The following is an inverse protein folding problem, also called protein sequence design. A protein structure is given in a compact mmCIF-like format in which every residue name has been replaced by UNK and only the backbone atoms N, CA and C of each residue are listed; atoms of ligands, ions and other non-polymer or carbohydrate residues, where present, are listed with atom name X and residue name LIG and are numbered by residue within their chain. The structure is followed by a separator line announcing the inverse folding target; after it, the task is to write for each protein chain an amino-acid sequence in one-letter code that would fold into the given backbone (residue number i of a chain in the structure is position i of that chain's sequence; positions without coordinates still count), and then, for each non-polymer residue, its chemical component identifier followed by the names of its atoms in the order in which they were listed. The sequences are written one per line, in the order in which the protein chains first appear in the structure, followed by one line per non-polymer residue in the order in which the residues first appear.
data_IF_952354801442
#
_entry.id   IF_952354801442
#
_cell.length_a   1.000
_cell.length_b   1.000
_cell.length_c   1.000
_cell.angle_alpha   90.00
_cell.angle_beta   90.00
_cell.angle_gamma   90.00
#
_symmetry.space_group_name_H-M   'P 1'
#
loop_
_entity.id
_entity.type
_entity.pdbx_description
1 polymer ?
#
# COMPACT_ATOMS: atom_id res chain seq x y z
N UNK A 1 2.48 15.24 13.08
CA UNK A 1 2.41 14.01 12.75
C UNK A 1 1.26 13.35 12.91
N UNK A 2 0.44 12.98 12.05
CA UNK A 2 -1.38 11.72 12.26
C UNK A 2 -0.51 10.85 13.57
N UNK A 3 -2.01 10.46 14.40
CA UNK A 3 -1.52 10.11 15.13
C UNK A 3 -1.48 8.27 15.02
N UNK A 4 -1.98 8.27 13.47
CA UNK A 4 -3.03 6.99 12.81
C UNK A 4 -2.45 7.22 11.36
N UNK A 5 -1.85 6.38 10.49
CA UNK A 5 -1.87 6.43 9.21
C UNK A 5 -2.80 5.34 8.67
N UNK A 6 -3.26 5.12 8.07
CA UNK A 6 -4.46 4.65 6.94
C UNK A 6 -3.65 4.09 5.34
N UNK A 7 -3.70 2.93 5.18
CA UNK A 7 -2.99 2.90 3.71
C UNK A 7 -3.32 1.84 3.01
N UNK A 8 -4.33 2.21 1.64
CA UNK A 8 -5.42 1.14 1.09
C UNK A 8 -4.53 1.20 0.11
N UNK A 9 -4.19 0.09 -0.49
CA UNK A 9 -3.52 -0.22 -1.85
C UNK A 9 -2.28 0.96 -2.31
N UNK A 10 -1.71 1.44 -1.78
CA UNK A 10 -0.86 2.62 -1.64
C UNK A 10 0.09 2.45 -3.08
N UNK A 11 0.56 3.40 -3.72
CA UNK A 11 1.77 3.53 -4.58
C UNK A 11 3.09 3.62 -4.06
N UNK A 12 3.85 3.12 -3.54
CA UNK A 12 4.84 3.15 -2.39
C UNK A 12 6.65 2.94 -3.10
N UNK A 13 6.45 2.36 -4.49
CA UNK A 13 7.40 2.77 -5.45
C UNK A 13 6.83 3.10 -6.96
N UNK A 14 6.97 4.70 -6.68
CA UNK A 14 7.06 5.28 -8.56
C UNK A 14 7.30 4.93 -9.40
N UNK A 15 8.41 4.13 -9.45
CA UNK A 15 9.46 3.85 -10.67
C UNK A 15 9.02 2.17 -10.84
N UNK A 16 7.81 1.51 -9.92
CA UNK A 16 7.41 0.45 -10.37
C UNK A 16 8.86 -0.89 -10.90
N UNK A 17 9.65 -0.76 -10.54
CA UNK A 17 11.14 -1.45 -10.54
C UNK A 17 10.89 -2.64 -10.14
N UNK A 18 9.97 -3.52 -8.84
CA UNK A 18 9.82 -4.62 -8.72
C UNK A 18 9.72 -5.50 -9.53
N UNK A 19 10.67 -6.83 -9.55
CA UNK A 19 10.38 -7.75 -10.67
C UNK A 19 9.41 -8.09 -10.37
N UNK A 20 8.37 -8.65 -9.18
CA UNK A 20 7.78 -9.61 -8.96
C UNK A 20 6.39 -8.89 -9.44
N UNK A 21 6.69 -7.92 -8.97
CA UNK A 21 4.75 -6.98 -9.43
C UNK A 21 4.59 -7.34 -10.96
N UNK A 22 5.45 -7.94 -11.74
CA UNK A 22 4.41 -8.20 -13.34
C UNK A 22 4.06 -9.46 -13.28
N UNK A 23 4.45 -10.24 -12.52
CA UNK A 23 3.95 -11.59 -12.24
C UNK A 23 2.29 -11.50 -11.45
N UNK A 24 2.12 -10.34 -11.09
CA UNK A 24 0.43 -10.28 -10.67
C UNK A 24 -0.29 -9.48 -11.86
N UNK A 25 0.04 -8.84 -13.24
CA UNK A 25 -0.61 -8.17 -13.86
C UNK A 25 -1.72 -9.03 -14.67
N UNK A 26 -1.69 -10.59 -14.98
CA UNK A 26 -2.76 -11.34 -15.05
C UNK A 26 -3.54 -11.23 -14.29
N UNK A 27 -3.68 -11.31 -13.05
CA UNK A 27 -4.84 -11.32 -12.14
C UNK A 27 -4.83 -10.49 -11.50
N UNK A 28 -4.24 -9.08 -11.69
CA UNK A 28 -4.68 -8.04 -11.37
C UNK A 28 -6.14 -7.21 -12.14
N UNK A 29 -7.02 -7.28 -12.02
CA UNK A 29 -8.06 -6.54 -13.28
C UNK A 29 -8.31 -5.52 -13.45
N UNK A 30 -7.64 -4.37 -12.91
CA UNK A 30 -7.77 -3.24 -12.21
C UNK A 30 -6.64 -2.30 -13.19
N UNK A 31 -5.60 -2.73 -12.62
CA UNK A 31 -4.20 -2.13 -12.92
C UNK A 31 -2.98 -2.57 -14.09
N UNK A 32 -2.48 -2.38 -14.92
CA UNK A 32 -1.52 -2.70 -15.61
C UNK A 32 -0.15 -1.70 -15.10
N UNK A 33 1.17 -1.91 -15.26
CA UNK A 33 2.24 -1.72 -14.97
C UNK A 33 2.83 -0.36 -15.71
N UNK A 34 2.58 -0.20 -16.88
CA UNK A 34 2.62 0.16 -17.77
C UNK A 34 2.33 1.77 -17.65
N UNK A 35 0.97 1.45 -18.00
CA UNK A 35 -0.33 2.34 -17.64
C UNK A 35 -0.21 3.06 -16.18
N UNK A 36 -0.22 2.59 -15.11
CA UNK A 36 -0.10 3.09 -13.68
C UNK A 36 1.91 3.82 -13.67
N UNK A 37 2.31 3.30 -14.48
CA UNK A 37 3.73 4.23 -14.22
C UNK A 37 3.45 5.08 -15.17
N UNK A 38 2.74 5.27 -16.53
CA UNK A 38 2.52 6.56 -17.45
C UNK A 38 1.75 7.61 -16.17
N UNK A 39 1.03 7.56 -15.86
CA UNK A 39 -0.08 7.82 -14.51
C UNK A 39 1.00 8.46 -13.70
N UNK A 40 1.64 7.67 -13.56
CA UNK A 40 2.81 8.36 -12.29
C UNK A 40 3.50 9.16 -12.57
N UNK A 41 4.13 9.05 -13.73
CA UNK A 41 5.04 10.40 -14.98
C UNK A 41 4.40 11.64 -15.00
N UNK A 42 3.20 11.56 -15.17
CA UNK A 42 2.11 12.64 -15.48
C UNK A 42 1.96 13.00 -14.17
N UNK A 43 1.85 12.73 -13.23
CA UNK A 43 1.55 13.14 -12.29
C UNK A 43 2.86 13.71 -11.32
N UNK A 44 4.06 13.40 -11.43
CA UNK A 44 5.15 13.22 -10.72
C UNK A 44 5.77 15.01 -11.41
N UNK A 45 5.19 15.56 -12.68
CA UNK A 45 5.49 16.01 -13.66
C UNK A 45 7.19 16.21 -13.64
N UNK A 46 8.37 17.18 -13.15
CA UNK A 46 9.16 17.32 -12.95
C UNK A 46 10.45 16.51 -11.50
N UNK A 47 9.08 15.82 -10.50
CA UNK A 47 9.92 15.42 -9.37
C UNK A 47 10.35 14.01 -10.09
N UNK A 48 11.48 14.01 -9.57
CA UNK A 48 11.66 12.22 -9.90
C UNK A 48 11.14 10.82 -9.18
N UNK A 49 11.28 9.82 -9.74
CA UNK A 49 9.83 8.81 -9.29
C UNK A 49 10.77 8.61 -7.92
N UNK A 50 11.67 8.32 -7.80
CA UNK A 50 12.06 7.98 -6.83
C UNK A 50 12.79 8.58 -5.68
N UNK A 51 12.23 10.27 -5.73
CA UNK A 51 11.91 11.08 -4.37
C UNK A 51 11.23 10.77 -3.71
N UNK A 52 11.35 10.81 -2.14
CA UNK A 52 10.37 9.71 -1.10
C UNK A 52 8.97 10.89 -1.51
N UNK A 53 8.56 11.90 -1.99
CA UNK A 53 7.55 12.32 -2.31
C UNK A 53 6.59 11.67 -3.44
N UNK A 54 7.04 10.87 -4.44
CA UNK A 54 6.67 9.83 -4.88
C UNK A 54 6.47 8.46 -4.60
N UNK A 55 7.96 8.38 -4.22
CA UNK A 55 7.92 6.84 -3.89
C UNK A 55 8.36 7.19 -2.02
N UNK A 56 7.03 7.16 -1.23
CA UNK A 56 7.32 7.27 0.23
C UNK A 56 7.89 6.14 0.82
N UNK A 57 8.09 4.62 0.07
CA UNK A 57 9.18 3.77 0.73
C UNK A 57 10.72 4.21 0.90
N UNK A 58 10.91 5.29 0.15
CA UNK A 58 12.24 5.88 0.34
C UNK A 58 12.45 6.40 1.13
N UNK A 59 11.12 7.20 2.01
CA UNK A 59 11.13 8.17 2.38
C UNK A 59 11.85 8.22 4.28
N UNK A 60 11.80 9.14 5.41
CA UNK A 60 12.52 8.63 6.57
C UNK A 60 10.90 7.85 6.98
N UNK A 61 11.35 7.39 7.31
CA UNK A 61 10.11 6.29 8.10
C UNK A 61 9.65 6.07 9.53
N UNK A 62 10.96 7.15 10.44
CA UNK A 62 10.88 7.50 12.08
C UNK A 62 10.22 8.05 12.60
N UNK A 63 9.22 8.25 13.18
CA UNK A 63 8.79 9.12 14.09
C UNK A 63 7.02 9.28 13.23
N UNK A 64 6.83 8.46 12.50
CA UNK A 64 5.48 8.43 12.23
C UNK A 64 5.04 7.71 13.09
N UNK A 65 3.32 8.45 13.01
CA UNK A 65 1.82 7.00 13.49
C UNK A 65 2.11 5.83 13.72
N UNK A 66 1.00 5.38 13.82
CA UNK A 66 0.46 4.05 13.76
C UNK A 66 0.05 4.08 12.32
N UNK A 67 0.60 3.07 12.02
CA UNK A 67 0.43 2.65 10.24
C UNK A 67 -0.61 1.11 10.40
N UNK A 68 -1.35 1.60 9.61
CA UNK A 68 -2.34 0.46 9.05
C UNK A 68 -2.35 0.17 7.29
N UNK A 69 -1.98 -0.88 6.89
CA UNK A 69 -1.71 -1.19 5.30
C UNK A 69 -2.50 -2.31 5.09
N UNK A 70 -3.41 -2.18 4.23
CA UNK A 70 -4.06 -3.23 3.40
C UNK A 70 -3.89 -2.85 1.57
N UNK A 71 -4.14 -4.08 0.87
CA UNK A 71 -3.95 -4.31 -0.56
C UNK A 71 -4.30 -5.36 -0.64
N UNK A 72 -5.28 -5.87 -1.75
CA UNK A 72 -5.52 -7.02 -2.44
C UNK A 72 -4.35 -8.12 -3.07
N UNK A 73 -4.40 -9.08 -2.50
CA UNK A 73 -3.45 -10.11 -2.90
C UNK A 73 -3.57 -10.27 -4.32
N UNK A 74 -4.24 -9.88 -5.42
CA UNK A 74 -4.11 -10.44 -6.74
C UNK A 74 -3.40 -8.55 -7.23
N UNK A 75 -3.25 -7.51 -6.32
CA UNK A 75 -3.11 -6.22 -6.89
C UNK A 75 -1.16 -6.63 -7.29
N UNK A 76 -1.06 -5.94 -8.67
CA UNK A 76 0.47 -5.09 -9.17
C UNK A 76 1.07 -4.68 -7.78
N UNK A 77 0.45 -4.39 -6.57
CA UNK A 77 0.75 -3.11 -5.95
C UNK A 77 1.31 -4.06 -4.71
N UNK A 78 0.69 -5.38 -4.64
CA UNK A 78 1.39 -6.36 -3.85
C UNK A 78 2.51 -6.82 -3.19
N UNK A 79 3.33 -7.34 -4.13
CA UNK A 79 5.03 -7.25 -3.52
C UNK A 79 5.51 -5.52 -2.76
N UNK A 80 5.41 -5.07 -3.54
CA UNK A 80 5.87 -3.78 -2.95
C UNK A 80 5.05 -3.75 -1.34
N UNK A 81 3.93 -3.87 -1.20
CA UNK A 81 3.22 -3.98 0.23
C UNK A 81 3.92 -4.89 1.17
N UNK A 82 4.47 -5.87 0.45
CA UNK A 82 4.92 -6.88 1.50
C UNK A 82 6.20 -6.39 1.66
N UNK A 83 7.10 -5.58 1.13
CA UNK A 83 8.28 -5.67 0.95
C UNK A 83 8.53 -4.35 2.06
N UNK A 84 7.44 -2.91 2.02
CA UNK A 84 7.31 -2.27 3.08
C UNK A 84 6.98 -2.29 4.18
N UNK A 85 6.04 -3.95 4.20
CA UNK A 85 5.75 -4.39 5.86
C UNK A 85 7.39 -4.92 6.37
N UNK A 86 7.81 -5.30 5.35
CA UNK A 86 9.21 -5.87 5.80
C UNK A 86 10.37 -4.81 6.20
N UNK A 87 10.37 -4.10 5.81
CA UNK A 87 11.46 -2.61 6.12
C UNK A 87 10.60 -1.77 7.49
N UNK A 88 9.15 -2.05 7.71
CA UNK A 88 8.64 -1.52 9.06
C UNK A 88 9.10 -2.52 9.90
N UNK A 89 8.95 -3.43 9.55
CA UNK A 89 9.84 -4.60 10.63
C UNK A 89 11.20 -4.76 11.42
N UNK A 90 11.90 -4.38 10.11
CA UNK A 90 13.49 -4.36 9.95
C UNK A 90 13.82 -3.15 11.11
N UNK A 91 12.68 -2.11 10.74
CA UNK A 91 13.58 -0.69 11.79
C UNK A 91 11.97 -0.76 12.85
N UNK A 92 11.79 -1.72 13.14
CA UNK A 92 10.96 -1.74 14.38
C UNK A 92 9.86 -0.93 14.47
N UNK A 93 9.40 -0.29 13.64
CA UNK A 93 8.20 0.17 13.54
C UNK A 93 6.70 0.06 13.77
N UNK A 94 6.07 -0.17 14.29
CA UNK A 94 4.73 -0.58 14.71
C UNK A 94 3.93 -0.49 13.93
N UNK A 95 3.09 -1.44 13.17
CA UNK A 95 2.02 -1.46 12.19
C UNK A 95 1.11 -3.09 12.04
N UNK A 96 0.60 -2.80 11.40
CA UNK A 96 -0.75 -3.75 10.96
C UNK A 96 -0.53 -3.88 9.50
N UNK A 97 -0.42 -4.89 8.96
CA UNK A 97 -0.40 -5.27 7.53
C UNK A 97 -1.83 -6.17 7.45
N UNK A 98 -2.67 -5.95 6.76
CA UNK A 98 -3.99 -6.70 6.34
C UNK A 98 -4.07 -7.07 4.91
N UNK A 99 -3.85 -8.06 4.42
CA UNK A 99 -4.12 -8.38 3.17
C UNK A 99 -5.04 -8.56 2.85
N UNK A 100 -6.14 -8.08 1.95
CA UNK A 100 -6.91 -8.81 1.18
C UNK A 100 -7.05 -10.02 0.02
N UNK A 101 -7.40 -10.97 0.75
CA UNK A 101 -6.95 -12.55 0.41
C UNK A 101 -8.18 -12.50 -1.32
N UNK A 102 -7.19 -13.03 -2.20
CA UNK A 102 -7.80 -12.43 -4.16
C UNK A 102 -9.31 -11.74 -3.81
N UNK A 103 -8.56 -10.51 -3.52
CA UNK A 103 -8.96 -9.41 -3.62
C UNK A 103 -8.41 -8.18 -4.44
N UNK A 104 -8.96 -7.21 -5.08
CA UNK A 104 -8.39 -6.44 -6.05
C UNK A 104 -8.33 -4.91 -5.67
N UNK A 105 -7.54 -3.91 -6.09
CA UNK A 105 -7.05 -2.82 -6.14
C UNK A 105 -8.10 -1.46 -5.14
N UNK A 106 -7.87 -1.46 -4.20
CA UNK A 106 -8.66 -0.58 -3.21
C UNK A 106 -10.20 -1.27 -2.82
N UNK A 107 -10.06 -2.73 -2.56
CA UNK A 107 -11.65 -3.56 -2.54
C UNK A 107 -12.03 -2.68 -1.29
N UNK A 108 -11.55 -2.43 -0.24
CA UNK A 108 -12.31 -1.55 1.29
C UNK A 108 -13.78 -0.09 0.41
N UNK A 109 -13.49 0.15 -0.94
CA UNK A 109 -14.10 1.05 -1.26
C UNK A 109 -15.15 0.43 -1.85
N UNK A 110 -14.99 -0.49 -2.30
CA UNK A 110 -16.07 -1.41 -3.17
C UNK A 110 -17.65 -2.24 -2.16
N UNK A 111 -18.68 -2.13 -2.80
CA UNK A 111 -19.33 -3.01 -1.31
C UNK A 111 -19.72 -4.13 -1.50
N UNK A 112 -18.66 -4.72 -0.92
CA UNK A 112 -18.48 -6.53 -1.13
C UNK A 112 -18.33 -6.46 0.85
N UNK A 113 -18.66 -7.89 0.88
CA UNK A 113 -18.77 -8.31 2.33
C UNK A 113 -17.32 -8.14 3.01
N UNK A 114 -16.08 -8.26 2.26
CA UNK A 114 -14.36 -7.93 2.79
C UNK A 114 -14.50 -6.52 3.86
N UNK A 115 -15.18 -5.66 2.77
CA UNK A 115 -15.11 -4.33 3.17
C UNK A 115 -15.31 -4.00 4.40
N UNK A 116 -16.55 -4.85 4.97
CA UNK A 116 -17.11 -4.74 6.43
C UNK A 116 -16.18 -5.51 7.19
N UNK A 117 -15.72 -6.22 6.68
CA UNK A 117 -14.70 -7.14 8.22
C UNK A 117 -13.67 -6.27 8.25
N UNK A 118 -12.92 -5.61 6.75
CA UNK A 118 -11.68 -4.95 6.99
C UNK A 118 -12.11 -3.56 8.19
N UNK A 119 -13.11 -2.86 7.54
CA UNK A 119 -13.63 -1.62 8.44
C UNK A 119 -14.06 -1.75 9.93
N UNK A 120 -14.53 -2.98 10.03
CA UNK A 120 -14.66 -3.50 11.87
C UNK A 120 -13.20 -3.46 12.39
N UNK A 121 -12.22 -4.51 11.81
CA UNK A 121 -11.03 -4.79 12.42
C UNK A 121 -10.29 -3.55 12.60
N UNK A 122 -10.07 -2.85 11.33
CA UNK A 122 -9.40 -1.07 11.19
C UNK A 122 -10.21 -0.59 12.75
N UNK A 123 -11.56 -0.03 12.92
CA UNK A 123 -12.16 0.46 14.03
C UNK A 123 -11.44 0.02 15.11
N UNK A 124 -11.41 -1.59 15.56
CA UNK A 124 -11.02 -2.20 16.50
C UNK A 124 -9.34 -1.39 16.90
N UNK A 125 -8.95 -1.17 15.68
CA UNK A 125 -7.38 -1.22 15.89
C UNK A 125 -7.09 0.37 16.14
N UNK A 126 -7.94 1.22 15.58
CA UNK A 126 -8.03 2.89 16.07
C UNK A 126 -8.33 3.47 17.51
N UNK A 127 -9.55 2.37 17.96
CA UNK A 127 -10.14 2.78 19.03
C UNK A 127 -9.55 2.36 20.13
N UNK A 128 -9.10 1.00 20.06
CA UNK A 128 -8.04 0.19 21.38
C UNK A 128 -6.59 0.58 21.01
N UNK A 129 -5.81 1.31 19.92
CA UNK A 129 -4.68 1.32 20.01
C UNK A 129 -3.89 0.09 19.76
N UNK A 130 -4.76 -0.86 20.08
CA UNK A 130 -3.76 -2.53 19.87
C UNK A 130 -3.33 -2.44 18.45
N UNK A 131 -1.94 -2.26 18.40
CA UNK A 131 -0.60 -2.83 17.71
C UNK A 131 -0.36 -4.54 17.46
#
# INVERSE_FOLDING_TARGET
QPGHIVLISPVLDATFKNPEARKYEKEDPMLGIDGSKYLVELWAGDTPLDDYKMSPMNGDLEGLGHITLTVGTKETLYPDAVKFSHMLNEQNIKHQFIPGYNLFHIYPLFPIPERQRFLEQLKKIIVTKEL
#
